data_IF_143971309939
#
_entry.id   IF_143971309939
#
_cell.length_a   1.000
_cell.length_b   1.000
_cell.length_c   1.000
_cell.angle_alpha   90.00
_cell.angle_beta   90.00
_cell.angle_gamma   90.00
#
_symmetry.space_group_name_H-M   'P 1'
#
loop_
_entity.id
_entity.type
_entity.pdbx_description
1 polymer ?
#
# COMPACT_ATOMS: atom_id res chain seq x y z
N UNK A 1 6.24 -22.18 -18.94
CA UNK A 1 6.65 -21.15 -18.23
C UNK A 1 7.08 -21.10 -16.82
N UNK A 2 8.98 -20.64 -17.13
CA UNK A 2 9.40 -21.24 -15.67
C UNK A 2 9.56 -19.60 -15.15
N UNK A 3 10.59 -19.56 -14.05
CA UNK A 3 11.19 -18.47 -13.21
C UNK A 3 11.74 -17.61 -14.36
N UNK A 4 12.79 -18.03 -15.13
CA UNK A 4 13.83 -17.33 -15.42
C UNK A 4 12.88 -16.12 -17.00
N UNK A 5 11.43 -16.71 -16.76
CA UNK A 5 10.28 -15.49 -17.57
C UNK A 5 9.65 -14.17 -17.00
N UNK A 6 10.05 -14.35 -15.56
CA UNK A 6 9.79 -13.26 -14.54
C UNK A 6 10.27 -12.28 -14.71
N UNK A 7 10.05 -11.14 -15.03
CA UNK A 7 10.53 -9.48 -15.30
C UNK A 7 10.25 -8.62 -13.43
N UNK A 8 9.40 -8.80 -13.12
CA UNK A 8 8.90 -7.86 -12.33
C UNK A 8 8.09 -8.31 -10.64
N UNK A 9 8.40 -8.55 -9.55
CA UNK A 9 7.36 -8.21 -8.83
C UNK A 9 6.99 -7.05 -8.50
N UNK A 10 5.81 -6.92 -7.56
CA UNK A 10 4.59 -5.50 -8.08
C UNK A 10 3.91 -6.16 -6.62
N UNK A 11 4.88 -5.72 -5.29
CA UNK A 11 3.96 -6.38 -4.29
C UNK A 11 3.78 -5.13 -3.21
N UNK A 12 3.01 -5.65 -1.95
CA UNK A 12 3.01 -4.63 -1.17
C UNK A 12 4.01 -4.20 -0.55
N UNK A 13 4.48 -3.24 0.26
CA UNK A 13 5.96 -2.73 1.08
C UNK A 13 5.70 -3.04 2.40
N UNK A 14 4.91 -3.82 3.03
CA UNK A 14 5.21 -4.85 4.54
C UNK A 14 6.26 -5.95 4.26
N UNK A 15 6.90 -5.51 5.78
CA UNK A 15 8.66 -6.19 5.91
C UNK A 15 8.56 -7.49 5.47
N UNK A 16 7.60 -8.54 5.61
CA UNK A 16 7.64 -9.94 5.16
C UNK A 16 8.00 -9.89 3.53
N UNK A 17 7.00 -9.34 2.95
CA UNK A 17 7.21 -8.81 0.95
C UNK A 17 8.68 -8.58 0.80
N UNK A 18 9.37 -7.61 1.86
CA UNK A 18 10.81 -6.81 1.32
C UNK A 18 11.41 -8.31 1.56
N UNK A 19 11.18 -9.16 2.88
CA UNK A 19 12.63 -10.18 3.35
C UNK A 19 12.21 -11.50 2.37
N UNK A 20 11.03 -11.18 1.84
CA UNK A 20 10.75 -12.39 1.19
C UNK A 20 11.30 -12.44 -0.68
N UNK A 21 11.23 -11.23 -1.02
CA UNK A 21 11.87 -10.34 -2.09
C UNK A 21 13.69 -10.24 -2.12
N UNK A 22 14.06 -10.64 -1.04
CA UNK A 22 15.56 -10.14 -0.56
C UNK A 22 15.61 -11.32 -0.98
N UNK A 23 15.18 -12.53 -0.02
CA UNK A 23 15.48 -14.14 -0.27
C UNK A 23 15.35 -14.30 -2.23
N UNK A 24 14.50 -14.12 -2.32
CA UNK A 24 14.57 -14.61 -4.01
C UNK A 24 15.47 -13.88 -5.13
N UNK A 25 15.68 -12.67 -4.80
CA UNK A 25 16.59 -11.28 -5.32
C UNK A 25 17.89 -11.98 -5.53
N UNK A 26 18.12 -12.82 -4.24
CA UNK A 26 19.73 -13.42 -3.49
C UNK A 26 19.90 -14.93 -4.34
N UNK A 27 18.09 -15.93 -4.97
CA UNK A 27 18.16 -17.25 -5.01
C UNK A 27 18.34 -16.98 -6.65
N UNK A 28 18.20 -16.03 -7.29
CA UNK A 28 17.27 -15.71 -9.25
C UNK A 28 18.44 -14.91 -9.48
N UNK A 29 17.97 -13.69 -9.02
CA UNK A 29 19.39 -12.35 -9.42
C UNK A 29 19.02 -11.87 -11.20
N UNK A 30 17.17 -12.51 -11.71
CA UNK A 30 16.54 -12.01 -12.97
C UNK A 30 15.84 -11.43 -12.93
N UNK A 31 15.22 -10.75 -11.87
CA UNK A 31 13.58 -9.89 -11.54
C UNK A 31 14.15 -9.03 -10.62
N UNK A 32 13.31 -8.17 -10.76
CA UNK A 32 13.18 -6.43 -10.02
C UNK A 32 12.26 -6.18 -9.15
N UNK A 33 12.02 -5.67 -7.88
CA UNK A 33 10.88 -5.30 -7.28
C UNK A 33 10.59 -4.23 -6.58
N UNK A 34 9.67 -3.94 -6.98
CA UNK A 34 9.07 -2.51 -6.68
C UNK A 34 8.14 -2.94 -5.96
N UNK A 35 7.59 -1.50 -4.87
CA UNK A 35 6.33 -1.58 -3.81
C UNK A 35 5.36 -1.39 -4.81
N UNK A 36 3.99 -1.60 -3.99
CA UNK A 36 2.62 -1.40 -5.00
C UNK A 36 2.40 -0.24 -4.95
N UNK A 37 1.94 0.93 -6.67
CA UNK A 37 1.79 2.00 -6.31
C UNK A 37 0.46 1.92 -5.48
N UNK A 38 -0.54 1.40 -5.47
CA UNK A 38 -1.84 1.85 -4.91
C UNK A 38 -1.36 1.91 -3.30
N UNK A 39 -0.80 0.99 -2.60
CA UNK A 39 -0.31 0.98 -1.49
C UNK A 39 0.58 2.09 -1.07
N UNK A 40 1.21 2.33 -2.10
CA UNK A 40 1.85 3.69 -2.12
C UNK A 40 1.16 4.97 -1.61
N UNK A 41 0.46 5.18 -2.32
CA UNK A 41 -0.30 6.30 -2.75
C UNK A 41 -1.64 6.14 -0.96
N UNK A 42 -2.17 5.13 -0.83
CA UNK A 42 -2.55 5.14 0.32
C UNK A 42 -2.00 5.30 1.64
N UNK A 43 -0.02 5.09 1.97
CA UNK A 43 0.43 5.97 2.98
C UNK A 43 0.48 7.08 2.73
N UNK A 44 0.62 7.30 1.55
CA UNK A 44 0.99 9.18 1.38
C UNK A 44 -0.42 10.02 2.01
N UNK A 45 -1.50 9.29 1.44
CA UNK A 45 -2.85 9.67 1.56
C UNK A 45 -2.80 9.63 3.36
N UNK A 46 -2.42 8.45 4.03
CA UNK A 46 -2.62 8.49 5.21
C UNK A 46 -1.88 9.25 6.30
N UNK A 47 -0.66 9.66 5.56
CA UNK A 47 0.53 10.34 6.41
C UNK A 47 -0.38 12.36 6.09
N UNK A 48 -0.65 12.34 5.14
CA UNK A 48 -1.41 13.84 4.58
C UNK A 48 -2.67 14.23 5.79
N UNK A 49 -3.84 12.28 5.91
CA UNK A 49 -4.29 12.73 6.91
C UNK A 49 -4.09 13.16 8.37
N UNK A 50 -2.89 12.34 8.64
CA UNK A 50 -2.26 12.57 10.10
C UNK A 50 -1.91 14.26 10.37
N UNK A 51 -1.37 14.77 9.89
CA UNK A 51 -1.24 16.55 9.79
C UNK A 51 -2.08 17.67 10.51
N UNK A 52 -1.72 17.69 11.67
CA UNK A 52 -2.22 18.67 12.63
C UNK A 52 -3.53 19.22 11.93
N UNK A 53 -2.95 19.95 10.46
CA UNK A 53 -4.03 21.28 10.01
C UNK A 53 -5.25 19.94 9.30
N UNK A 54 -4.97 18.85 8.84
CA UNK A 54 -6.01 18.22 8.07
C UNK A 54 -6.90 17.42 9.27
N UNK A 55 -6.54 16.75 10.56
CA UNK A 55 -6.79 15.69 10.91
C UNK A 55 -8.14 16.41 11.58
N UNK A 56 -8.29 18.08 11.72
CA UNK A 56 -9.99 17.99 11.72
C UNK A 56 -11.22 17.91 10.56
N UNK A 57 -10.69 18.37 9.57
CA UNK A 57 -11.21 17.60 8.13
C UNK A 57 -11.76 16.23 8.21
N UNK A 58 -10.66 15.43 8.48
CA UNK A 58 -10.88 14.43 8.01
C UNK A 58 -11.65 13.46 9.14
N UNK A 59 -11.67 13.75 10.26
CA UNK A 59 -12.72 13.53 11.11
C UNK A 59 -14.02 13.87 11.16
N UNK A 60 -14.05 15.09 10.59
CA UNK A 60 -15.84 15.59 10.35
C UNK A 60 -15.82 14.47 8.80
N UNK A 61 -15.59 14.48 7.94
CA UNK A 61 -15.63 13.41 6.85
C UNK A 61 -15.61 12.25 7.19
N UNK A 62 -15.28 11.57 8.16
CA UNK A 62 -15.50 10.56 8.47
C UNK A 62 -16.95 9.93 9.26
N UNK A 63 -17.21 11.36 9.92
CA UNK A 63 -18.81 11.35 10.77
C UNK A 63 -20.15 11.25 9.44
N UNK A 64 -19.54 12.38 8.81
CA UNK A 64 -20.63 12.12 7.41
C UNK A 64 -20.41 10.74 6.98
N UNK A 65 -19.54 10.50 6.39
CA UNK A 65 -19.64 8.63 5.73
C UNK A 65 -19.84 8.25 6.67
N UNK A 66 -20.02 8.06 8.21
CA UNK A 66 -20.49 6.98 9.12
C UNK A 66 -22.45 7.42 9.07
N UNK A 67 -22.67 8.76 9.11
CA UNK A 67 -24.28 9.11 9.28
C UNK A 67 -24.49 8.34 7.76
N UNK A 68 -24.13 8.64 6.82
CA UNK A 68 -24.44 8.00 5.39
C UNK A 68 -24.68 6.41 5.33
N UNK A 69 -23.53 5.61 5.72
CA UNK A 69 -23.84 4.63 5.94
C UNK A 69 -24.56 3.49 6.99
N UNK A 70 -24.57 4.72 8.12
CA UNK A 70 -25.47 3.82 8.98
C UNK A 70 -27.10 4.03 8.92
N UNK A 71 -27.59 5.11 7.80
CA UNK A 71 -28.83 5.73 7.18
C UNK A 71 -29.24 5.26 5.87
N UNK A 72 -28.24 4.90 4.99
CA UNK A 72 -28.56 4.78 3.65
C UNK A 72 -28.11 3.29 3.46
N UNK A 73 -28.17 2.17 3.85
CA UNK A 73 -28.47 1.06 3.95
C UNK A 73 -29.00 0.32 5.44
#
# INVERSE_FOLDING_TARGET
VGPENVVQFITDNAANYKAADEMLAARYGTFYWSPCATHCVNLMLQDLGERDDMKLTVHRCQEITKFIYNHAY
#
